data_IF_130120464202
#
_entry.id   IF_130120464202
#
_cell.length_a   1.000
_cell.length_b   1.000
_cell.length_c   1.000
_cell.angle_alpha   90.00
_cell.angle_beta   90.00
_cell.angle_gamma   90.00
#
_symmetry.space_group_name_H-M   'P 1'
#
loop_
_entity.id
_entity.type
_entity.pdbx_description
1 polymer ?
#
# COMPACT_ATOMS: atom_id res chain seq x y z
N UNK A 1 27.08 -20.73 2.13
CA UNK A 1 26.67 -19.48 1.49
C UNK A 1 26.09 -18.41 2.15
N UNK A 2 26.17 -17.16 1.94
CA UNK A 2 25.44 -16.45 3.11
C UNK A 2 23.77 -16.73 2.49
N UNK A 3 23.18 -16.72 3.89
CA UNK A 3 21.58 -16.27 3.28
C UNK A 3 21.38 -15.49 2.49
N UNK A 4 20.52 -15.31 1.96
CA UNK A 4 19.66 -13.82 1.64
C UNK A 4 19.01 -13.44 2.72
N UNK A 5 18.64 -12.17 2.25
CA UNK A 5 18.36 -11.44 3.81
C UNK A 5 17.07 -10.62 3.00
N UNK A 6 17.35 -9.86 1.79
CA UNK A 6 16.51 -9.85 0.82
C UNK A 6 16.77 -8.94 -0.49
N UNK A 7 15.86 -8.08 -0.90
CA UNK A 7 16.04 -7.53 -2.56
C UNK A 7 15.41 -6.37 -3.03
N UNK A 8 16.71 -5.14 -2.96
CA UNK A 8 16.74 -4.08 -2.86
C UNK A 8 15.20 -3.23 -4.28
N UNK A 9 14.25 -2.76 -3.49
CA UNK A 9 13.31 -2.59 -4.02
C UNK A 9 13.26 -1.33 -4.50
N UNK A 10 13.48 -0.10 -4.17
CA UNK A 10 14.55 0.90 -4.35
C UNK A 10 15.42 1.75 -4.20
N UNK A 11 15.94 2.53 -5.19
CA UNK A 11 17.43 3.60 -4.37
C UNK A 11 17.27 4.94 -4.92
N UNK A 12 17.73 5.40 -4.26
CA UNK A 12 17.90 7.01 -4.18
C UNK A 12 18.98 7.45 -3.57
N UNK A 13 19.84 8.12 -4.64
CA UNK A 13 21.00 8.69 -4.52
C UNK A 13 22.17 8.01 -4.27
N UNK A 14 23.11 7.95 -3.58
CA UNK A 14 23.99 6.90 -3.75
C UNK A 14 24.03 5.93 -2.60
N UNK A 15 24.05 4.65 -2.73
CA UNK A 15 24.09 3.42 -1.90
C UNK A 15 24.86 2.33 -1.75
N UNK A 16 25.01 1.77 -1.00
CA UNK A 16 26.18 0.82 -1.22
C UNK A 16 26.25 -0.36 -0.24
N UNK A 17 26.21 -1.97 -0.57
CA UNK A 17 26.41 -3.16 -0.01
C UNK A 17 28.18 -3.28 0.29
N UNK A 18 28.88 -3.25 1.76
CA UNK A 18 30.10 -3.84 1.91
C UNK A 18 30.00 -5.40 2.13
N UNK A 19 30.92 -6.06 2.00
CA UNK A 19 30.74 -7.44 2.36
C UNK A 19 31.63 -7.68 3.18
N UNK A 20 31.83 -8.35 4.49
CA UNK A 20 32.71 -8.41 5.04
C UNK A 20 34.03 -8.62 5.15
N UNK A 21 34.62 -8.83 3.89
CA UNK A 21 35.84 -8.25 3.45
C UNK A 21 36.56 -6.87 2.85
N UNK A 22 35.39 -6.16 3.38
CA UNK A 22 35.24 -4.54 2.80
C UNK A 22 35.43 -4.37 1.65
N UNK A 23 34.74 -4.93 0.62
CA UNK A 23 34.84 -5.10 -0.80
C UNK A 23 32.90 -4.34 -0.91
N UNK A 24 32.94 -3.17 -1.35
CA UNK A 24 32.00 -1.96 -1.70
C UNK A 24 31.57 -1.95 -2.94
N UNK A 25 30.40 -2.26 -2.98
CA UNK A 25 29.82 -2.36 -4.60
C UNK A 25 28.49 -1.05 -4.43
N UNK A 26 27.87 -0.52 -5.56
CA UNK A 26 26.79 0.27 -5.48
C UNK A 26 25.44 -0.47 -5.66
N UNK A 27 24.82 0.04 -4.69
CA UNK A 27 23.41 -1.10 -5.33
C UNK A 27 22.46 -0.15 -6.49
N UNK A 28 21.93 -1.13 -6.82
CA UNK A 28 20.48 -0.75 -8.00
C UNK A 28 19.45 -1.58 -7.50
N UNK A 29 18.11 -1.55 -8.03
CA UNK A 29 17.09 -1.75 -7.62
C UNK A 29 17.09 -3.33 -8.63
N UNK A 30 16.92 -4.52 -7.76
CA UNK A 30 16.52 -5.78 -8.09
C UNK A 30 17.68 -5.95 -7.43
N UNK A 31 18.92 -5.57 -7.34
CA UNK A 31 20.32 -6.41 -5.92
C UNK A 31 19.99 -6.81 -5.22
N UNK A 32 20.43 -8.19 -4.82
CA UNK A 32 20.17 -9.22 -3.40
C UNK A 32 21.21 -8.73 -2.77
N UNK A 33 21.17 -8.65 -1.63
CA UNK A 33 21.42 -8.31 0.03
C UNK A 33 21.24 -9.86 0.38
N UNK A 34 22.77 -9.66 1.35
CA UNK A 34 22.78 -11.26 2.06
C UNK A 34 23.21 -11.06 3.41
N UNK A 35 23.48 -11.99 4.56
CA UNK A 35 23.55 -11.89 5.72
C UNK A 35 25.28 -11.50 6.00
N UNK A 36 25.95 -10.74 6.62
CA UNK A 36 26.50 -10.42 6.62
C UNK A 36 27.66 -8.93 6.40
N UNK A 37 26.67 -8.57 4.90
CA UNK A 37 26.99 -7.40 4.17
C UNK A 37 26.76 -6.27 4.80
N UNK A 38 27.34 -4.76 4.87
CA UNK A 38 27.29 -3.79 5.45
C UNK A 38 26.50 -2.74 4.49
N UNK A 39 25.24 -2.34 4.94
CA UNK A 39 24.36 -1.52 3.66
C UNK A 39 24.47 -0.05 4.42
N UNK A 40 24.97 0.38 3.41
CA UNK A 40 25.31 2.25 4.11
C UNK A 40 24.86 3.06 2.30
N UNK A 41 24.09 4.20 3.66
CA UNK A 41 23.68 5.36 2.56
C UNK A 41 24.69 6.54 2.55
N UNK A 42 24.76 7.24 1.07
CA UNK A 42 25.29 8.58 1.38
C UNK A 42 24.31 9.55 1.59
N UNK A 43 24.87 10.57 1.99
CA UNK A 43 24.28 11.86 2.49
C UNK A 43 23.10 12.33 1.72
N UNK A 44 22.97 12.24 0.89
CA UNK A 44 21.76 11.85 -0.30
C UNK A 44 21.35 10.84 -0.37
N UNK A 45 21.68 9.72 0.19
CA UNK A 45 21.03 8.19 -0.17
C UNK A 45 20.06 7.69 0.41
N UNK A 46 19.20 6.97 0.21
CA UNK A 46 18.09 5.93 0.53
C UNK A 46 18.27 4.97 -0.26
N UNK A 47 17.55 3.84 0.38
CA UNK A 47 17.01 2.52 -0.16
C UNK A 47 16.28 2.16 0.74
N UNK A 48 14.80 1.47 -0.06
CA UNK A 48 14.08 0.33 0.39
C UNK A 48 14.18 -1.36 0.35
N UNK A 49 14.22 -2.21 0.64
CA UNK A 49 14.76 -2.95 0.53
C UNK A 49 13.35 -4.33 0.77
N UNK A 50 13.11 -5.42 0.35
CA UNK A 50 12.13 -6.28 0.44
C UNK A 50 12.71 -7.64 1.13
N UNK A 51 12.97 -7.84 2.37
CA UNK A 51 13.09 -8.85 3.05
C UNK A 51 12.23 -10.09 2.95
N UNK A 52 12.88 -11.22 2.93
CA UNK A 52 12.44 -12.57 2.83
C UNK A 52 11.23 -12.41 3.61
N UNK A 53 10.89 -12.32 4.76
CA UNK A 53 9.58 -12.61 5.02
C UNK A 53 8.44 -11.61 5.14
N UNK A 54 8.68 -10.56 3.87
CA UNK A 54 7.43 -9.56 3.47
C UNK A 54 7.68 -8.93 4.01
N UNK A 55 8.49 -8.62 4.92
CA UNK A 55 8.82 -6.90 5.35
C UNK A 55 9.45 -6.44 4.23
N UNK A 56 9.22 -4.35 4.65
CA UNK A 56 9.94 -3.86 3.93
C UNK A 56 10.84 -2.80 4.74
N UNK A 57 12.18 -2.79 4.54
CA UNK A 57 13.38 -2.23 5.75
C UNK A 57 13.58 -1.16 4.81
N UNK A 58 13.73 0.22 5.32
CA UNK A 58 13.86 1.40 4.67
C UNK A 58 14.85 2.09 5.27
N UNK A 59 15.98 2.24 4.40
CA UNK A 59 16.87 2.92 5.16
C UNK A 59 17.15 4.56 4.84
N UNK A 60 17.10 5.72 5.35
CA UNK A 60 17.13 6.82 5.41
C UNK A 60 18.84 7.33 4.87
N UNK A 61 18.98 8.74 4.72
CA UNK A 61 20.29 9.45 4.24
C UNK A 61 21.07 8.72 5.51
N UNK A 62 22.94 8.86 5.22
CA UNK A 62 23.84 8.79 6.06
C UNK A 62 23.72 7.53 7.25
N UNK A 63 23.25 6.32 6.51
CA UNK A 63 22.90 5.38 7.54
C UNK A 63 23.56 4.14 7.05
N UNK A 64 23.70 3.48 8.37
CA UNK A 64 24.25 2.32 8.09
C UNK A 64 23.83 1.34 8.67
N UNK A 65 23.40 -0.05 8.26
CA UNK A 65 22.68 -0.91 8.98
C UNK A 65 23.41 -2.33 8.55
N UNK A 66 24.22 -3.41 9.36
CA UNK A 66 24.84 -4.17 9.51
C UNK A 66 23.39 -5.75 9.33
N UNK A 67 22.74 -6.96 8.02
CA UNK A 67 22.09 -7.14 7.66
C UNK A 67 22.48 -8.03 8.39
N UNK A 68 21.86 -9.06 9.43
CA UNK A 68 21.77 -9.83 10.16
C UNK A 68 20.35 -11.26 9.70
N UNK A 69 20.73 -12.09 10.29
CA UNK A 69 19.77 -13.10 9.83
C UNK A 69 18.16 -12.96 11.39
N UNK A 70 18.73 -12.10 12.21
CA UNK A 70 17.49 -11.84 12.83
C UNK A 70 16.31 -10.67 12.11
N UNK A 71 16.40 -9.75 11.25
CA UNK A 71 15.60 -9.45 10.41
C UNK A 71 14.71 -9.71 9.55
N UNK A 72 15.14 -10.99 9.83
CA UNK A 72 13.72 -12.51 9.13
C UNK A 72 13.63 -13.00 10.19
N UNK A 73 13.58 -12.64 11.63
CA UNK A 73 12.54 -13.36 13.07
C UNK A 73 11.40 -12.64 12.65
N UNK A 74 10.61 -13.15 12.03
CA UNK A 74 8.68 -12.51 12.50
C UNK A 74 8.87 -12.85 13.84
N UNK A 75 8.67 -10.57 14.28
CA UNK A 75 8.46 -11.02 15.50
C UNK A 75 7.04 -11.05 15.26
N UNK A 76 6.12 -12.11 16.21
CA UNK A 76 4.68 -12.16 16.21
C UNK A 76 4.59 -11.01 16.99
N UNK A 77 3.04 -10.20 16.40
CA UNK A 77 2.70 -9.36 17.80
C UNK A 77 2.65 -9.83 19.11
N UNK A 78 3.67 -9.29 19.81
CA UNK A 78 3.46 -9.50 21.53
C UNK A 78 2.15 -9.43 21.65
N UNK A 79 1.06 -10.16 22.09
CA UNK A 79 -0.09 -10.12 22.64
C UNK A 79 0.49 -10.32 24.46
N UNK A 80 0.63 -8.91 24.55
CA UNK A 80 0.91 -8.56 26.01
C UNK A 80 -0.35 -9.12 26.88
N UNK A 81 0.21 -10.28 27.11
CA UNK A 81 -0.90 -10.41 28.53
C UNK A 81 -0.87 -9.57 29.35
N UNK A 82 -1.60 -8.62 30.03
CA UNK A 82 -1.24 -7.24 30.65
C UNK A 82 -0.84 -8.16 32.41
N UNK A 83 0.75 -8.03 32.61
CA UNK A 83 1.05 -8.29 33.80
C UNK A 83 0.98 -7.21 34.49
N UNK A 84 0.41 -6.79 35.24
CA UNK A 84 0.20 -5.41 35.99
C UNK A 84 1.02 -4.89 36.86
N UNK A 85 2.25 -4.22 36.32
CA UNK A 85 3.22 -3.28 36.83
C UNK A 85 2.46 -1.64 36.47
N UNK A 86 1.91 -1.14 37.12
CA UNK A 86 1.82 0.37 36.95
C UNK A 86 3.31 0.86 36.93
N UNK A 87 3.49 1.64 35.68
CA UNK A 87 4.92 2.53 36.03
C UNK A 87 4.48 3.41 37.48
N UNK A 88 5.84 3.64 38.32
CA UNK A 88 5.51 4.95 38.41
C UNK A 88 5.60 6.00 38.14
N UNK A 89 4.54 7.18 38.78
CA UNK A 89 4.90 8.62 38.08
C UNK A 89 5.98 9.16 37.61
N UNK A 90 6.97 8.42 38.09
CA UNK A 90 9.08 8.69 37.89
C UNK A 90 9.22 8.54 36.45
N UNK A 91 8.60 7.05 35.55
CA UNK A 91 9.17 6.89 34.59
C UNK A 91 7.95 7.26 33.29
N UNK A 92 7.08 7.85 33.88
CA UNK A 92 6.48 7.84 32.36
C UNK A 92 7.06 9.53 31.81
N UNK A 93 6.93 9.35 30.73
CA UNK A 93 7.52 10.72 29.58
C UNK A 93 6.44 11.67 29.63
N UNK A 94 6.72 13.31 29.81
CA UNK A 94 5.71 14.36 29.80
C UNK A 94 4.55 14.11 29.00
N UNK A 95 4.61 13.47 27.65
CA UNK A 95 3.76 13.19 27.28
C UNK A 95 2.61 11.95 27.78
N UNK A 96 3.05 11.21 27.93
CA UNK A 96 2.55 9.99 29.11
C UNK A 96 1.79 10.90 30.07
N UNK A 97 2.36 11.45 31.01
CA UNK A 97 1.44 12.09 31.99
C UNK A 97 0.45 12.96 31.70
N UNK A 98 0.75 13.41 29.97
CA UNK A 98 -0.40 14.54 29.65
C UNK A 98 -1.69 13.62 29.00
N UNK A 99 -1.23 12.65 28.44
CA UNK A 99 -2.38 11.59 28.12
C UNK A 99 -3.02 10.75 28.72
N UNK A 100 -2.37 10.52 30.43
CA UNK A 100 -2.80 10.26 31.77
C UNK A 100 -4.07 11.19 32.19
N UNK A 101 -3.28 12.43 32.07
CA UNK A 101 -4.46 13.31 32.89
C UNK A 101 -5.34 13.70 31.77
N UNK A 102 -5.27 13.75 30.77
CA UNK A 102 -6.42 14.01 29.88
C UNK A 102 -7.57 12.68 29.72
N UNK A 103 -7.14 11.56 30.04
CA UNK A 103 -7.95 10.06 30.46
C UNK A 103 -8.44 10.54 31.49
N UNK A 104 -8.25 10.59 32.47
CA UNK A 104 -8.63 10.94 34.12
C UNK A 104 -9.29 12.09 33.99
N UNK A 105 -9.86 13.06 32.88
CA UNK A 105 -10.71 14.08 32.65
C UNK A 105 -10.47 14.99 33.62
N UNK A 106 -9.13 15.38 33.24
CA UNK A 106 -8.44 16.57 33.82
C UNK A 106 -8.20 17.64 32.79
N UNK A 107 -8.14 19.28 32.55
CA UNK A 107 -7.90 20.00 31.52
C UNK A 107 -6.40 19.93 31.48
N UNK A 108 -5.57 19.55 29.94
CA UNK A 108 -4.59 19.33 29.79
C UNK A 108 -3.65 20.74 29.65
N UNK A 109 -4.54 21.91 29.94
CA UNK A 109 -3.92 23.56 30.15
C UNK A 109 -3.48 23.91 31.26
N UNK A 110 -3.74 22.99 31.92
CA UNK A 110 -3.67 23.22 33.68
C UNK A 110 -2.21 22.21 34.23
N UNK A 111 -2.06 21.69 32.94
CA UNK A 111 -1.19 20.25 33.91
C UNK A 111 0.02 20.29 33.16
N UNK A 112 0.19 21.18 31.74
CA UNK A 112 1.58 21.29 31.16
C UNK A 112 2.68 22.52 31.71
N UNK A 113 3.77 22.19 31.66
CA UNK A 113 4.94 23.28 31.85
C UNK A 113 4.34 24.43 30.76
N UNK A 114 4.85 25.71 30.45
CA UNK A 114 4.58 26.76 29.61
C UNK A 114 5.27 26.39 28.35
N UNK A 115 5.11 25.97 27.19
CA UNK A 115 6.04 25.88 26.24
C UNK A 115 6.36 27.27 25.90
N UNK A 116 7.26 28.05 25.17
CA UNK A 116 7.96 29.04 25.52
C UNK A 116 7.39 30.13 23.49
N UNK A 117 6.58 30.01 23.89
CA UNK A 117 5.69 31.04 22.33
C UNK A 117 4.21 31.24 23.72
N UNK A 118 4.27 32.08 24.60
CA UNK A 118 4.24 33.48 24.86
C UNK A 118 4.79 34.17 25.92
N UNK A 119 5.00 35.42 25.79
CA UNK A 119 5.25 36.37 26.28
C UNK A 119 4.42 36.68 28.13
N UNK A 120 5.18 36.12 29.16
CA UNK A 120 4.21 36.87 30.31
C UNK A 120 4.41 37.95 30.41
N UNK A 121 3.43 38.60 30.48
CA UNK A 121 3.86 40.38 30.92
C UNK A 121 4.55 40.70 32.69
N UNK A 122 5.43 41.27 32.27
CA UNK A 122 6.17 42.45 33.65
C UNK A 122 7.61 42.06 34.31
N UNK A 123 8.19 42.69 33.42
CA UNK A 123 9.24 43.76 34.32
C UNK A 123 10.41 44.34 33.19
N UNK A 124 10.28 45.62 33.56
CA UNK A 124 11.09 46.54 32.60
C UNK A 124 12.20 46.57 33.10
N UNK A 125 13.52 45.55 32.30
CA UNK A 125 14.82 45.97 32.54
C UNK A 125 15.81 44.30 32.87
N UNK A 126 15.96 44.24 31.52
CA UNK A 126 17.21 43.32 31.53
C UNK A 126 17.89 42.82 29.81
N UNK A 127 18.93 43.32 29.28
CA UNK A 127 19.43 42.83 28.36
C UNK A 127 19.48 41.51 28.17
N UNK A 128 19.36 40.32 27.03
CA UNK A 128 20.05 39.43 27.01
C UNK A 128 18.75 38.57 26.42
N UNK A 129 18.19 37.87 25.03
CA UNK A 129 17.25 37.74 24.52
C UNK A 129 18.22 36.60 24.41
N UNK A 130 17.87 35.31 24.89
CA UNK A 130 19.04 33.82 25.19
C UNK A 130 17.95 33.03 23.99
N UNK A 131 18.38 33.54 22.05
CA UNK A 131 18.39 32.33 21.50
C UNK A 131 19.20 31.06 21.80
N UNK A 132 19.07 29.60 22.36
CA UNK A 132 19.58 28.71 22.63
C UNK A 132 20.08 28.22 20.94
N UNK A 133 21.12 28.85 20.33
CA UNK A 133 22.26 28.08 19.69
C UNK A 133 22.85 26.90 19.68
N UNK A 134 22.43 26.05 18.88
CA UNK A 134 23.20 24.65 19.59
C UNK A 134 25.04 25.02 18.69
N UNK A 135 25.71 24.90 19.85
CA UNK A 135 27.12 25.06 19.06
C UNK A 135 27.43 24.03 18.55
N UNK A 136 27.76 23.51 17.36
CA UNK A 136 28.61 22.60 16.59
C UNK A 136 29.74 23.12 17.04
N UNK A 137 30.52 22.41 17.48
CA UNK A 137 32.36 22.36 17.90
C UNK A 137 32.55 22.19 16.43
N UNK A 138 33.09 23.67 15.69
CA UNK A 138 33.76 23.15 14.08
C UNK A 138 35.71 23.48 14.65
N UNK A 139 35.66 21.80 14.62
CA UNK A 139 37.49 21.21 14.73
C UNK A 139 37.82 22.09 13.64
N UNK A 140 38.22 23.07 13.20
CA UNK A 140 39.28 23.18 11.56
C UNK A 140 39.30 25.00 11.30
N UNK A 141 39.85 25.29 10.96
CA UNK A 141 40.68 26.36 10.82
C UNK A 141 39.58 27.57 10.77
N UNK A 142 40.12 29.14 11.54
CA UNK A 142 39.83 30.32 11.07
C UNK A 142 40.24 30.71 9.65
N UNK A 143 38.40 30.40 9.45
CA UNK A 143 38.33 31.13 7.84
C UNK A 143 37.45 32.17 7.88
N UNK A 144 38.46 33.27 7.55
CA UNK A 144 38.10 34.52 7.83
C UNK A 144 36.76 35.06 6.30
N UNK A 145 35.68 34.99 6.92
CA UNK A 145 34.41 35.02 5.30
C UNK A 145 34.59 36.37 5.27
N UNK A 146 35.77 37.02 4.21
CA UNK A 146 34.95 38.10 3.63
C UNK A 146 33.28 38.42 2.58
N UNK A 147 32.62 38.27 3.24
CA UNK A 147 31.21 38.35 3.15
C UNK A 147 30.74 39.85 3.88
N UNK A 148 31.24 40.65 3.35
CA UNK A 148 30.96 42.54 3.06
C UNK A 148 30.80 42.89 1.70
N UNK A 149 29.36 43.14 1.58
CA UNK A 149 29.45 44.17 0.42
C UNK A 149 29.42 45.38 1.76
N UNK A 150 30.46 46.04 0.71
CA UNK A 150 30.53 47.38 0.86
C UNK A 150 29.48 48.35 1.73
N UNK A 151 29.06 48.60 2.51
CA UNK A 151 27.85 49.04 2.77
C UNK A 151 28.11 51.06 3.10
N UNK A 152 29.59 51.05 2.74
CA UNK A 152 30.66 52.67 2.61
C UNK A 152 29.67 53.36 1.53
N UNK A 153 28.48 54.34 1.86
CA UNK A 153 28.49 55.05 0.83
C UNK A 153 27.00 55.11 0.31
N UNK A 154 25.73 54.42 0.54
CA UNK A 154 24.48 54.51 0.12
C UNK A 154 23.47 55.52 1.43
N UNK A 155 24.16 57.05 1.25
CA UNK A 155 22.88 57.48 2.21
C UNK A 155 21.93 58.15 1.07
N UNK A 156 20.61 57.03 1.01
CA UNK A 156 19.66 57.70 0.11
C UNK A 156 19.05 55.80 0.23
N UNK A 157 17.66 55.77 0.44
CA UNK A 157 16.92 54.58 -0.43
C UNK A 157 17.11 54.93 -1.62
N UNK A 158 17.12 53.55 -2.17
CA UNK A 158 17.35 53.27 -3.34
C UNK A 158 16.11 54.15 -4.10
N UNK A 159 15.65 54.53 -5.01
CA UNK A 159 14.62 54.85 -5.69
C UNK A 159 14.89 53.60 -6.78
N UNK A 160 14.12 52.98 -7.33
CA UNK A 160 14.01 51.93 -8.28
C UNK A 160 13.75 53.25 -9.51
N UNK A 161 14.34 52.76 -10.62
CA UNK A 161 14.47 53.60 -11.82
C UNK A 161 12.94 53.64 -12.40
N UNK A 162 12.26 54.79 -11.95
CA UNK A 162 10.72 55.28 -12.84
C UNK A 162 11.22 54.81 -14.16
N UNK A 163 10.10 53.88 -14.51
CA UNK A 163 10.75 54.06 -16.23
C UNK A 163 9.47 55.04 -16.38
N UNK A 164 10.51 56.55 -16.57
CA UNK A 164 9.93 57.48 -17.28
C UNK A 164 9.88 57.05 -19.33
N UNK A 165 8.30 56.92 -18.89
CA UNK A 165 8.34 57.37 -21.10
C UNK A 165 8.20 58.80 -21.25
N UNK A 166 9.10 58.51 -21.85
CA UNK A 166 9.56 60.20 -21.99
C UNK A 166 8.37 60.88 -23.28
N UNK A 167 7.47 61.64 -23.04
CA UNK A 167 6.58 62.28 -23.72
C UNK A 167 4.84 63.14 -23.42
N UNK A 168 4.62 63.40 -21.94
CA UNK A 168 3.72 63.30 -21.64
C UNK A 168 3.83 64.76 -20.77
N UNK A 169 3.57 65.64 -20.98
CA UNK A 169 4.10 67.12 -19.89
C UNK A 169 2.24 67.64 -19.17
N UNK A 170 1.71 66.57 -19.28
CA UNK A 170 0.52 66.69 -18.69
C UNK A 170 -0.08 65.94 -17.64
N UNK A 171 0.55 65.36 -16.53
CA UNK A 171 0.01 64.96 -15.66
C UNK A 171 -0.38 64.96 -14.10
N UNK A 172 -1.55 65.72 -14.39
CA UNK A 172 -2.15 66.22 -13.58
C UNK A 172 -3.29 65.00 -12.62
N UNK A 173 -2.68 63.91 -11.92
CA UNK A 173 -3.66 63.20 -11.13
C UNK A 173 -4.23 61.70 -11.37
N UNK A 174 -3.54 60.90 -12.28
CA UNK A 174 -3.71 59.64 -12.55
C UNK A 174 -3.08 58.85 -11.28
N UNK A 175 -3.50 58.68 -10.54
CA UNK A 175 -3.33 57.84 -9.33
C UNK A 175 -4.01 56.52 -10.15
N UNK A 176 -3.89 55.78 -11.18
CA UNK A 176 -4.46 54.68 -11.21
C UNK A 176 -4.15 53.85 -10.21
N UNK A 177 -5.14 53.35 -9.33
CA UNK A 177 -4.58 52.32 -8.36
C UNK A 177 -4.31 50.80 -9.27
N UNK A 178 -2.87 50.26 -8.88
CA UNK A 178 -2.57 49.38 -9.64
C UNK A 178 -3.62 48.00 -8.95
N UNK A 179 -4.20 47.48 -9.59
CA UNK A 179 -5.10 46.26 -9.50
C UNK A 179 -4.42 45.52 -8.17
N UNK A 180 -5.66 45.34 -7.32
CA UNK A 180 -5.04 44.55 -6.17
C UNK A 180 -4.45 42.93 -6.90
N UNK A 181 -3.21 42.81 -6.94
CA UNK A 181 -2.81 41.79 -7.34
C UNK A 181 -3.38 40.54 -6.38
N UNK A 182 -4.32 39.93 -7.07
CA UNK A 182 -4.81 38.56 -6.17
C UNK A 182 -3.91 37.46 -6.00
N UNK A 183 -3.62 37.56 -5.07
CA UNK A 183 -2.65 36.16 -4.30
C UNK A 183 -2.98 35.01 -5.41
N UNK A 184 -2.17 34.47 -6.17
CA UNK A 184 -2.10 33.55 -7.21
C UNK A 184 -2.20 31.97 -5.70
N UNK A 185 -2.61 31.14 -5.78
CA UNK A 185 -3.28 30.28 -5.06
C UNK A 185 -3.39 29.18 -5.81
N UNK A 186 -2.79 27.93 -5.66
CA UNK A 186 -2.38 26.85 -6.23
C UNK A 186 -3.58 25.60 -6.20
N UNK A 187 -3.80 24.92 -6.92
CA UNK A 187 -5.42 23.64 -6.87
C UNK A 187 -4.42 22.65 -6.25
N UNK A 188 -4.84 22.48 -5.59
CA UNK A 188 -4.45 20.81 -4.85
C UNK A 188 -5.92 19.97 -4.70
N UNK A 189 -4.83 18.51 -4.57
CA UNK A 189 -6.13 17.95 -4.54
C UNK A 189 -5.88 16.98 -2.92
N UNK A 190 -6.71 16.68 -2.31
CA UNK A 190 -6.51 15.50 -1.43
C UNK A 190 -7.54 14.45 -1.47
N UNK A 191 -7.10 13.48 -1.00
CA UNK A 191 -7.68 11.95 -0.93
C UNK A 191 -7.43 11.06 -2.28
N UNK A 192 -6.71 11.55 -3.13
CA UNK A 192 -6.05 10.63 -4.13
C UNK A 192 -4.34 10.61 -3.66
N UNK A 193 -3.81 9.48 -4.98
CA UNK A 193 -2.75 8.86 -4.65
C UNK A 193 -2.00 8.22 -2.76
N UNK A 194 -3.47 7.72 -2.31
CA UNK A 194 -3.11 7.24 -1.04
C UNK A 194 -2.85 6.02 -0.97
N UNK A 195 -1.79 5.57 -0.29
CA UNK A 195 -1.12 4.39 -0.11
C UNK A 195 -1.64 3.39 0.01
N UNK A 196 -1.80 2.38 -0.86
CA UNK A 196 -2.60 0.97 -0.41
C UNK A 196 -4.45 1.74 -1.18
N UNK A 197 -4.04 2.26 -2.14
CA UNK A 197 -5.35 2.88 -3.16
C UNK A 197 -6.30 3.43 -2.18
N UNK A 198 -7.30 3.68 -2.75
CA UNK A 198 -8.43 4.58 -2.35
C UNK A 198 -9.32 4.00 -1.85
N UNK A 199 -9.69 2.92 -2.61
CA UNK A 199 -10.85 1.89 -2.63
C UNK A 199 -10.46 0.32 -2.62
N UNK A 200 -10.67 -0.42 -2.45
CA UNK A 200 -10.57 -1.47 -2.57
C UNK A 200 -11.37 -2.90 -2.16
N UNK A 201 -11.49 -3.85 -3.76
CA UNK A 201 -12.65 -4.70 -3.77
C UNK A 201 -11.96 -5.92 -3.54
N UNK A 202 -12.50 -7.42 -3.84
CA UNK A 202 -12.20 -8.34 -3.54
C UNK A 202 -13.24 -9.30 -4.64
N UNK A 203 -12.76 -10.34 -5.35
CA UNK A 203 -13.56 -11.27 -6.18
C UNK A 203 -14.05 -12.21 -5.58
N UNK A 204 -13.69 -12.34 -4.50
CA UNK A 204 -14.61 -13.77 -3.68
C UNK A 204 -15.58 -13.49 -3.58
N UNK A 205 -16.22 -11.90 -3.67
CA UNK A 205 -17.83 -11.00 -3.59
C UNK A 205 -18.49 -11.44 -4.76
N UNK A 206 -17.49 -11.85 -6.23
CA UNK A 206 -18.10 -12.20 -7.36
C UNK A 206 -19.18 -13.29 -6.89
N UNK A 207 -20.33 -12.85 -8.25
CA UNK A 207 -20.75 -14.47 -8.33
C UNK A 207 -20.80 -15.82 -7.99
N UNK A 208 -19.68 -16.19 -8.81
CA UNK A 208 -19.14 -17.19 -8.64
C UNK A 208 -18.03 -16.89 -7.75
N UNK A 209 -17.32 -16.19 -7.04
CA UNK A 209 -15.98 -16.04 -6.17
C UNK A 209 -16.59 -17.21 -4.99
N UNK A 210 -15.78 -17.42 -3.85
CA UNK A 210 -15.77 -18.16 -2.68
C UNK A 210 -16.47 -17.65 -1.66
N UNK A 211 -16.61 -16.11 -1.48
CA UNK A 211 -17.39 -15.60 -0.49
C UNK A 211 -18.86 -14.71 -1.30
N UNK A 212 -19.39 -14.62 -1.93
CA UNK A 212 -20.54 -14.04 -2.78
C UNK A 212 -21.37 -13.14 -2.45
N UNK A 213 -21.37 -11.89 -2.68
CA UNK A 213 -21.99 -10.56 -1.60
C UNK A 213 -21.69 -9.27 -2.95
N UNK A 214 -23.09 -9.58 -3.11
CA UNK A 214 -23.00 -8.23 -4.41
C UNK A 214 -23.10 -7.08 -4.11
N UNK A 215 -23.40 -6.46 -2.88
CA UNK A 215 -23.18 -5.48 -2.47
C UNK A 215 -22.06 -4.90 -1.81
N UNK A 216 -21.16 -5.85 -1.75
CA UNK A 216 -19.56 -5.49 -1.48
C UNK A 216 -18.64 -5.23 -3.15
N UNK A 217 -19.07 -5.38 -3.93
CA UNK A 217 -18.66 -5.06 -5.22
C UNK A 217 -18.53 -3.67 -5.75
N UNK A 218 -19.57 -3.22 -5.22
CA UNK A 218 -20.09 -1.69 -5.26
C UNK A 218 -19.52 -1.12 -4.03
N UNK A 219 -18.11 -0.31 -4.22
CA UNK A 219 -17.14 0.62 -3.33
C UNK A 219 -17.48 2.02 -3.63
N UNK A 220 -17.22 2.90 -2.72
CA UNK A 220 -17.54 4.36 -2.50
C UNK A 220 -16.51 5.41 -1.60
N UNK A 221 -16.17 6.40 -2.56
CA UNK A 221 -14.92 6.74 -2.26
C UNK A 221 -15.43 8.55 -2.45
N UNK A 222 -14.91 9.49 -2.08
CA UNK A 222 -14.41 10.59 -1.69
C UNK A 222 -13.29 11.86 -1.84
N UNK A 223 -13.29 12.45 -2.58
CA UNK A 223 -12.21 13.49 -2.74
C UNK A 223 -12.16 14.46 -2.62
N UNK A 224 -11.08 15.86 -2.34
CA UNK A 224 -11.49 16.86 -2.63
C UNK A 224 -10.63 18.09 -2.89
N UNK A 225 -11.19 18.50 -4.28
CA UNK A 225 -10.28 19.39 -5.26
C UNK A 225 -10.73 20.97 -4.53
N UNK A 226 -9.36 22.03 -3.96
CA UNK A 226 -9.04 22.74 -3.83
C UNK A 226 -8.55 23.68 -4.81
N UNK A 227 -9.50 24.82 -5.16
CA UNK A 227 -9.46 25.61 -5.82
C UNK A 227 -9.56 27.36 -5.66
N UNK A 228 -8.94 27.92 -4.77
CA UNK A 228 -9.34 29.04 -4.34
C UNK A 228 -9.58 30.50 -5.05
N UNK A 229 -8.78 30.47 -6.55
CA UNK A 229 -8.81 31.05 -7.57
C UNK A 229 -9.92 30.54 -8.42
N UNK A 230 -10.79 29.14 -7.92
CA UNK A 230 -12.03 28.92 -8.91
C UNK A 230 -11.51 27.70 -9.95
N UNK A 231 -12.10 26.90 -9.80
CA UNK A 231 -12.24 25.71 -10.53
C UNK A 231 -12.30 25.60 -12.32
N UNK A 232 -11.29 25.95 -13.16
CA UNK A 232 -11.74 25.86 -14.58
C UNK A 232 -11.95 24.18 -15.19
N UNK A 233 -11.31 23.39 -14.74
CA UNK A 233 -11.34 21.95 -15.13
C UNK A 233 -11.44 20.91 -14.27
N UNK A 234 -11.90 19.69 -14.37
CA UNK A 234 -11.80 18.70 -13.41
C UNK A 234 -12.13 17.18 -14.55
N UNK A 235 -11.00 16.61 -14.72
CA UNK A 235 -11.47 15.34 -15.44
C UNK A 235 -10.96 14.26 -14.32
N UNK A 236 -11.59 13.09 -14.36
CA UNK A 236 -11.12 11.77 -13.73
C UNK A 236 -11.65 10.61 -14.44
N UNK A 237 -10.60 9.92 -14.87
CA UNK A 237 -10.45 8.76 -15.80
C UNK A 237 -10.85 8.71 -16.91
N UNK A 238 -10.78 9.83 -17.48
CA UNK A 238 -11.26 10.48 -18.70
C UNK A 238 -12.76 10.94 -18.88
N UNK A 239 -13.85 11.26 -18.10
CA UNK A 239 -14.54 11.68 -17.60
C UNK A 239 -14.47 13.39 -16.74
N UNK A 240 -14.82 14.11 -18.10
CA UNK A 240 -15.16 15.31 -18.09
C UNK A 240 -16.32 15.91 -16.53
N UNK A 241 -15.48 16.08 -15.75
CA UNK A 241 -16.58 16.23 -14.49
C UNK A 241 -16.72 18.10 -14.40
N UNK A 242 -15.83 18.37 -14.43
CA UNK A 242 -16.23 20.52 -14.41
C UNK A 242 -15.39 20.74 -16.17
N UNK A 243 -16.30 21.69 -16.70
CA UNK A 243 -15.61 21.95 -18.26
C UNK A 243 -16.03 23.17 -18.12
N UNK A 244 -15.06 24.39 -18.16
CA UNK A 244 -14.97 26.03 -18.19
C UNK A 244 -15.94 26.52 -16.91
N UNK A 245 -15.34 25.85 -15.77
CA UNK A 245 -15.81 26.16 -14.50
C UNK A 245 -17.69 25.47 -14.39
N UNK A 246 -18.13 25.05 -15.15
CA UNK A 246 -19.42 24.62 -15.07
C UNK A 246 -19.40 22.88 -14.58
N UNK A 247 -19.98 22.14 -13.59
CA UNK A 247 -19.99 20.90 -13.66
C UNK A 247 -20.96 20.42 -14.58
N UNK A 248 -21.19 18.86 -15.09
CA UNK A 248 -21.29 18.06 -15.79
C UNK A 248 -22.79 17.69 -14.92
N UNK A 249 -23.70 16.99 -15.35
CA UNK A 249 -24.80 16.51 -14.96
C UNK A 249 -23.96 15.39 -14.19
N UNK A 250 -24.29 14.37 -12.99
CA UNK A 250 -24.13 13.56 -12.66
C UNK A 250 -25.49 12.39 -12.36
N UNK A 251 -25.62 10.97 -12.61
CA UNK A 251 -24.08 10.51 -12.20
C UNK A 251 -23.41 10.49 -13.78
N UNK A 252 -22.11 10.45 -13.93
CA UNK A 252 -20.98 10.03 -15.05
C UNK A 252 -20.12 9.00 -14.84
N UNK A 253 -20.36 8.28 -16.08
CA UNK A 253 -19.91 6.82 -16.07
C UNK A 253 -18.54 6.91 -17.01
N UNK A 254 -17.70 6.04 -16.47
CA UNK A 254 -16.83 5.42 -17.20
C UNK A 254 -16.39 3.85 -16.93
N UNK A 255 -16.29 2.83 -18.51
CA UNK A 255 -15.43 1.35 -18.38
C UNK A 255 -14.31 1.52 -18.42
N UNK A 256 -13.55 0.99 -17.39
CA UNK A 256 -12.53 0.95 -17.34
C UNK A 256 -11.55 -0.21 -18.50
N UNK A 257 -10.55 -0.08 -18.35
CA UNK A 257 -9.41 -0.92 -19.42
C UNK A 257 -10.03 -2.55 -19.09
N UNK A 258 -10.11 -2.79 -17.57
CA UNK A 258 -10.24 -4.34 -17.11
C UNK A 258 -12.00 -4.56 -17.65
N UNK A 259 -12.99 -3.43 -17.89
CA UNK A 259 -14.47 -3.69 -17.73
C UNK A 259 -15.12 -3.26 -16.43
N UNK A 260 -14.16 -2.98 -15.57
CA UNK A 260 -15.65 -2.47 -14.71
C UNK A 260 -15.63 -1.22 -14.67
N UNK A 261 -16.33 -0.73 -13.64
CA UNK A 261 -17.31 0.97 -13.81
C UNK A 261 -16.88 2.04 -12.76
N UNK A 262 -16.23 2.75 -13.10
CA UNK A 262 -16.21 4.27 -12.30
C UNK A 262 -17.37 5.09 -12.54
N UNK A 263 -17.66 5.40 -11.15
CA UNK A 263 -19.42 6.36 -11.47
C UNK A 263 -19.02 7.72 -10.86
N UNK A 264 -18.73 8.94 -11.22
CA UNK A 264 -18.90 9.75 -10.20
C UNK A 264 -19.85 10.16 -10.27
N UNK A 265 -20.67 10.35 -8.97
CA UNK A 265 -21.99 10.76 -8.50
C UNK A 265 -22.43 11.54 -7.64
N UNK A 266 -21.30 12.92 -7.99
CA UNK A 266 -21.31 14.45 -7.49
C UNK A 266 -20.53 15.03 -7.19
N UNK A 267 -20.37 16.41 -7.17
CA UNK A 267 -19.49 17.46 -7.15
C UNK A 267 -20.21 18.41 -6.15
N UNK A 268 -19.42 19.01 -5.14
CA UNK A 268 -20.18 19.81 -4.44
C UNK A 268 -18.63 21.00 -4.51
N UNK A 269 -19.47 22.66 -4.84
CA UNK A 269 -19.03 23.46 -5.41
C UNK A 269 -18.55 23.93 -4.32
N UNK A 270 -19.69 23.95 -2.68
CA UNK A 270 -19.01 24.63 -1.56
C UNK A 270 -18.06 24.26 -0.91
N UNK A 271 -17.51 22.80 -0.82
CA UNK A 271 -17.25 22.04 -0.37
C UNK A 271 -15.57 21.55 -1.37
N UNK A 272 -15.65 21.65 -2.99
CA UNK A 272 -15.02 21.51 -3.78
C UNK A 272 -14.98 19.33 -3.40
N UNK A 273 -15.65 18.62 -2.76
CA UNK A 273 -15.79 17.36 -2.29
C UNK A 273 -16.45 16.47 -4.02
N UNK A 274 -15.75 15.84 -4.46
CA UNK A 274 -15.95 14.44 -5.37
C UNK A 274 -16.67 13.33 -4.52
N UNK A 275 -17.92 12.80 -5.24
CA UNK A 275 -18.14 11.42 -4.83
C UNK A 275 -18.47 10.86 -6.01
N UNK A 276 -17.99 9.56 -5.70
CA UNK A 276 -18.03 8.69 -6.43
C UNK A 276 -18.43 7.22 -6.21
N UNK A 277 -18.24 6.32 -6.74
CA UNK A 277 -18.18 4.65 -6.82
C UNK A 277 -17.46 3.70 -7.47
N UNK A 278 -17.11 2.62 -7.41
CA UNK A 278 -16.48 1.92 -8.64
C UNK A 278 -16.91 0.53 -8.23
N UNK A 279 -17.30 -0.10 -9.26
CA UNK A 279 -18.14 -1.60 -9.31
C UNK A 279 -17.43 -1.89 -9.94
N UNK A 280 -16.45 -3.68 -9.57
CA UNK A 280 -16.13 -4.71 -10.09
C UNK A 280 -17.60 -5.76 -10.57
N UNK A 281 -17.14 -5.43 -11.83
CA UNK A 281 -17.95 -6.42 -12.61
C UNK A 281 -17.96 -7.94 -12.79
N UNK A 282 -16.29 -8.47 -13.01
CA UNK A 282 -16.14 -9.65 -13.52
C UNK A 282 -14.78 -9.69 -12.42
N UNK A 283 -13.97 -11.27 -12.86
CA UNK A 283 -12.68 -11.34 -12.08
C UNK A 283 -11.55 -11.10 -13.17
N UNK A 284 -10.73 -10.87 -12.77
CA UNK A 284 -9.59 -9.93 -13.44
C UNK A 284 -8.62 -11.03 -13.36
N UNK A 285 -7.10 -10.42 -14.15
CA UNK A 285 -6.24 -11.66 -14.69
C UNK A 285 -5.23 -11.37 -13.18
N UNK A 286 -4.71 -12.02 -12.58
CA UNK A 286 -4.01 -12.03 -11.31
C UNK A 286 -2.51 -12.62 -11.65
N UNK A 287 -1.43 -12.13 -10.84
CA UNK A 287 -0.02 -12.58 -11.39
C UNK A 287 -0.31 -13.88 -10.47
N UNK A 288 0.31 -15.27 -11.63
CA UNK A 288 -0.02 -16.43 -11.38
C UNK A 288 0.82 -16.96 -10.29
N UNK A 289 0.03 -17.95 -9.35
CA UNK A 289 0.50 -18.50 -8.33
C UNK A 289 1.05 -17.62 -6.92
N UNK A 290 0.26 -16.27 -6.82
CA UNK A 290 0.52 -15.15 -6.20
C UNK A 290 -0.54 -15.48 -4.67
N UNK A 291 -1.04 -16.64 -4.47
CA UNK A 291 -1.82 -16.38 -3.96
C UNK A 291 -2.90 -15.12 -3.83
N UNK A 292 -3.76 -15.13 -2.51
CA UNK A 292 -4.63 -13.64 -2.45
C UNK A 292 -3.68 -12.33 -2.66
N UNK A 293 -3.22 -12.44 -3.86
CA UNK A 293 -2.44 -11.13 -4.48
C UNK A 293 -3.59 -10.01 -4.73
N UNK A 294 -3.41 -8.65 -5.37
CA UNK A 294 -4.14 -7.35 -6.02
C UNK A 294 -3.45 -6.77 -6.91
N UNK A 295 -3.97 -6.75 -7.51
CA UNK A 295 -4.06 -5.65 -8.93
C UNK A 295 -4.11 -4.25 -8.62
N UNK A 296 -3.58 -3.14 -9.41
CA UNK A 296 -4.31 -2.24 -9.10
C UNK A 296 -5.12 -2.19 -10.38
N UNK A 297 -5.99 -0.76 -10.13
CA UNK A 297 -6.98 0.00 -11.50
C UNK A 297 -6.66 1.26 -10.86
N UNK A 298 -6.12 2.23 -12.36
CA UNK A 298 -5.47 3.30 -12.29
C UNK A 298 -6.57 4.50 -12.49
N UNK A 299 -7.03 5.62 -12.15
CA UNK A 299 -7.92 6.48 -12.90
C UNK A 299 -7.18 7.70 -12.67
N UNK A 300 -6.54 8.61 -13.77
CA UNK A 300 -5.77 9.56 -13.55
C UNK A 300 -7.24 10.72 -13.49
N UNK A 301 -6.88 11.47 -12.48
CA UNK A 301 -7.49 12.85 -11.67
C UNK A 301 -6.50 14.04 -12.49
N UNK A 302 -7.47 15.29 -13.22
CA UNK A 302 -6.34 16.63 -13.69
C UNK A 302 -7.34 17.58 -13.43
N UNK A 303 -7.15 18.39 -12.10
CA UNK A 303 -7.70 19.42 -12.11
C UNK A 303 -7.14 20.86 -12.02
N UNK A 304 -7.42 21.94 -13.17
CA UNK A 304 -6.91 23.46 -13.76
C UNK A 304 -7.71 23.68 -13.08
N UNK A 305 -7.49 25.03 -12.50
CA UNK A 305 -7.69 26.16 -12.10
C UNK A 305 -8.08 27.79 -12.95
N UNK A 306 -8.32 28.74 -12.54
CA UNK A 306 -8.75 29.87 -13.41
C UNK A 306 -7.70 30.39 -14.34
N UNK A 307 -6.25 30.21 -13.27
CA UNK A 307 -5.44 31.09 -14.09
C UNK A 307 -4.41 30.27 -14.48
N UNK A 308 -4.73 28.89 -14.57
CA UNK A 308 -3.41 27.46 -15.11
C UNK A 308 -3.06 26.87 -14.49
N UNK A 309 -3.19 27.01 -13.29
CA UNK A 309 -2.42 25.85 -12.01
C UNK A 309 -3.00 24.83 -12.32
N UNK A 310 -1.79 23.74 -12.27
CA UNK A 310 -2.48 22.70 -12.50
C UNK A 310 -1.98 21.19 -11.37
N UNK A 311 -3.19 20.72 -11.06
CA UNK A 311 -2.88 19.49 -9.76
C UNK A 311 -3.66 18.31 -10.81
N UNK A 312 -2.54 16.95 -10.59
CA UNK A 312 -2.43 15.62 -10.83
C UNK A 312 -2.32 14.38 -9.97
N UNK A 313 -3.15 13.42 -10.15
CA UNK A 313 -3.45 12.85 -9.16
C UNK A 313 -4.02 11.36 -9.78
N UNK A 314 -4.00 10.17 -9.06
CA UNK A 314 -4.51 9.00 -9.23
C UNK A 314 -5.76 8.75 -8.29
N UNK A 315 -6.34 7.93 -8.73
CA UNK A 315 -7.47 7.63 -8.02
C UNK A 315 -7.27 6.18 -7.98
N UNK A 316 -6.99 5.06 -7.20
CA UNK A 316 -6.68 3.89 -7.07
C UNK A 316 -7.53 2.83 -6.72
N UNK A 317 -7.63 1.84 -7.36
CA UNK A 317 -8.55 0.58 -6.85
C UNK A 317 -7.94 -0.71 -6.93
N UNK A 318 -7.70 -1.13 -5.75
CA UNK A 318 -7.30 -2.66 -5.35
C UNK A 318 -8.08 -3.68 -5.29
N UNK A 319 -8.18 -4.55 -6.47
CA UNK A 319 -8.66 -5.76 -6.85
C UNK A 319 -8.04 -6.57 -6.22
N UNK A 320 -8.40 -7.17 -4.89
CA UNK A 320 -7.70 -8.65 -4.64
C UNK A 320 -8.27 -10.25 -4.93
N UNK A 321 -7.66 -10.99 -5.43
CA UNK A 321 -7.87 -12.05 -5.83
C UNK A 321 -8.41 -13.00 -5.16
N UNK A 322 -8.90 -13.98 -5.52
CA UNK A 322 -9.91 -14.81 -5.23
C UNK A 322 -9.67 -16.13 -5.07
N UNK A 323 -8.38 -16.91 -3.91
CA UNK A 323 -7.99 -18.10 -4.28
C UNK A 323 -8.70 -19.51 -3.78
N UNK A 324 -8.33 -20.57 -4.63
CA UNK A 324 -8.75 -21.99 -5.00
C UNK A 324 -8.71 -22.37 -3.11
N UNK A 325 -9.96 -23.02 -2.52
CA UNK A 325 -10.00 -23.50 -1.37
C UNK A 325 -10.56 -25.12 -1.49
N UNK A 326 -9.63 -26.15 -1.26
CA UNK A 326 -10.04 -27.77 -1.54
C UNK A 326 -10.33 -27.96 0.02
N UNK A 327 -11.56 -28.61 0.20
CA UNK A 327 -12.37 -29.20 1.37
C UNK A 327 -11.88 -30.88 1.05
N UNK A 328 -11.29 -31.68 2.18
CA UNK A 328 -11.22 -33.24 2.25
C UNK A 328 -12.37 -33.75 2.28
N UNK A 329 -12.43 -34.69 1.35
CA UNK A 329 -14.00 -35.97 1.13
C UNK A 329 -13.00 -37.20 1.86
N UNK A 330 -14.29 -37.63 1.90
CA UNK A 330 -14.27 -39.21 2.18
C UNK A 330 -15.46 -39.75 1.00
N UNK A 331 -14.91 -40.89 0.67
CA UNK A 331 -16.07 -41.90 0.06
C UNK A 331 -16.91 -42.82 1.11
N UNK A 332 -18.08 -42.65 1.00
CA UNK A 332 -19.62 -43.37 2.02
C UNK A 332 -19.18 -44.96 2.03
N UNK A 333 -18.48 -45.05 0.56
CA UNK A 333 -18.73 -47.05 0.69
C UNK A 333 -16.87 -47.19 0.57
N UNK A 334 -17.08 -48.52 1.38
CA UNK A 334 -15.96 -49.23 1.60
C UNK A 334 -15.37 -50.42 0.29
N UNK A 335 -13.96 -50.38 -0.04
CA UNK A 335 -13.93 -50.76 -1.49
C UNK A 335 -14.00 -52.90 -0.65
N UNK A 336 -14.16 -53.24 -1.42
CA UNK A 336 -13.82 -54.61 -0.43
C UNK A 336 -13.78 -55.91 -1.71
N UNK A 337 -13.53 -57.48 -1.60
CA UNK A 337 -13.71 -58.35 -2.53
C UNK A 337 -14.93 -58.62 -3.46
N UNK A 338 -16.23 -57.87 -2.66
CA UNK A 338 -17.36 -58.02 -3.85
C UNK A 338 -17.62 -56.42 -4.40
N UNK A 339 -16.62 -55.29 -3.93
CA UNK A 339 -17.10 -53.79 -4.61
C UNK A 339 -15.48 -53.71 -4.34
N UNK A 340 -14.76 -54.37 -5.63
CA UNK A 340 -13.42 -53.79 -5.90
C UNK A 340 -12.99 -51.96 -6.58
N UNK A 341 -14.50 -51.53 -7.06
CA UNK A 341 -14.13 -50.47 -7.51
C UNK A 341 -14.71 -48.68 -6.96
N UNK A 342 -14.40 -48.16 -6.58
CA UNK A 342 -15.29 -47.11 -5.95
C UNK A 342 -14.83 -45.82 -7.07
N UNK A 343 -16.10 -45.25 -7.05
CA UNK A 343 -16.21 -43.88 -8.13
C UNK A 343 -16.67 -42.82 -7.28
N UNK A 344 -16.29 -41.49 -7.54
CA UNK A 344 -16.63 -40.50 -7.08
C UNK A 344 -15.82 -39.07 -7.67
N UNK A 345 -16.56 -37.89 -7.08
CA UNK A 345 -15.67 -36.55 -7.63
C UNK A 345 -15.44 -36.06 -6.05
N UNK A 346 -14.23 -35.16 -6.64
CA UNK A 346 -13.75 -34.69 -5.62
C UNK A 346 -14.66 -33.10 -5.41
N UNK A 347 -14.89 -32.63 -6.48
CA UNK A 347 -15.11 -30.71 -6.51
C UNK A 347 -16.12 -30.40 -5.43
N UNK A 348 -17.45 -31.71 -5.20
CA UNK A 348 -18.98 -30.85 -5.11
C UNK A 348 -18.83 -29.84 -3.63
N UNK A 349 -17.75 -30.58 -2.90
CA UNK A 349 -17.43 -29.30 -1.51
C UNK A 349 -16.59 -27.98 -1.67
N UNK A 350 -15.83 -28.50 -3.22
CA UNK A 350 -15.03 -27.19 -3.34
C UNK A 350 -14.88 -26.25 -4.03
N UNK A 351 -14.21 -24.61 -3.81
CA UNK A 351 -14.18 -23.33 -4.48
C UNK A 351 -13.22 -23.81 -4.70
N UNK A 352 -13.75 -23.03 -6.31
CA UNK A 352 -12.08 -22.87 -7.09
C UNK A 352 -11.87 -21.39 -6.94
N UNK A 353 -12.64 -20.11 -6.68
CA UNK A 353 -12.36 -18.68 -6.72
C UNK A 353 -13.45 -18.51 -7.76
N UNK A 354 -12.86 -16.99 -8.47
CA UNK A 354 -13.80 -16.78 -9.00
C UNK A 354 -12.82 -16.99 -10.72
N UNK A 355 -11.98 -17.53 -10.28
CA UNK A 355 -10.98 -17.39 -11.80
C UNK A 355 -11.29 -19.16 -11.81
N UNK A 356 -12.49 -19.54 -12.77
CA UNK A 356 -12.94 -20.78 -12.96
C UNK A 356 -12.07 -21.37 -14.15
N UNK A 357 -11.83 -22.60 -13.61
CA UNK A 357 -11.05 -23.45 -14.82
C UNK A 357 -12.63 -23.89 -15.56
N UNK A 358 -13.00 -24.30 -16.34
CA UNK A 358 -13.75 -24.94 -16.97
C UNK A 358 -14.19 -26.25 -17.04
N UNK A 359 -14.87 -27.05 -16.16
CA UNK A 359 -14.84 -28.87 -16.24
C UNK A 359 -14.96 -29.37 -17.68
N UNK A 360 -14.12 -30.11 -18.21
CA UNK A 360 -15.01 -31.03 -19.49
C UNK A 360 -13.81 -32.56 -19.39
N UNK A 361 -14.16 -32.59 -20.39
CA UNK A 361 -13.62 -34.20 -20.68
C UNK A 361 -12.43 -34.60 -20.13
N UNK A 362 -11.52 -33.61 -20.39
CA UNK A 362 -9.56 -33.94 -20.03
C UNK A 362 -9.40 -32.71 -19.74
N UNK A 363 -10.26 -31.44 -19.35
CA UNK A 363 -9.59 -30.17 -18.41
C UNK A 363 -10.42 -29.89 -17.40
N UNK A 364 -10.18 -29.17 -16.49
CA UNK A 364 -10.80 -28.68 -15.27
C UNK A 364 -9.68 -28.44 -14.21
N UNK A 365 -10.12 -28.09 -13.30
CA UNK A 365 -8.92 -27.36 -12.23
C UNK A 365 -8.31 -28.47 -11.47
N UNK A 366 -8.66 -29.51 -11.57
CA UNK A 366 -7.89 -30.90 -10.46
C UNK A 366 -6.78 -31.22 -11.58
N UNK A 367 -5.46 -31.01 -11.02
CA UNK A 367 -3.99 -31.71 -11.24
C UNK A 367 -4.70 -33.64 -11.31
N UNK A 368 -4.58 -34.18 -12.26
CA UNK A 368 -5.03 -35.24 -12.27
C UNK A 368 -4.04 -36.35 -12.30
N UNK A 369 -4.20 -37.70 -12.03
CA UNK A 369 -2.99 -38.51 -12.04
C UNK A 369 -3.66 -40.02 -11.46
N UNK A 370 -2.11 -40.99 -11.89
CA UNK A 370 -2.72 -41.81 -11.23
C UNK A 370 -2.18 -41.93 -10.09
N UNK A 371 -2.64 -42.59 -9.10
CA UNK A 371 -2.02 -42.88 -7.64
C UNK A 371 -1.71 -44.16 -7.08
N UNK A 372 -0.43 -44.74 -6.70
CA UNK A 372 -0.68 -45.79 -6.30
C UNK A 372 -0.65 -46.03 -4.80
N UNK A 373 -1.94 -46.37 -4.22
CA UNK A 373 -2.02 -46.58 -2.51
C UNK A 373 -1.45 -47.93 -2.17
N UNK A 374 -1.52 -48.36 -0.64
CA UNK A 374 -1.28 -49.74 -0.02
C UNK A 374 -1.98 -50.82 -0.20
N UNK A 375 -3.35 -50.30 -0.57
CA UNK A 375 -4.26 -51.15 -0.93
C UNK A 375 -5.39 -51.70 -2.81
N UNK A 376 -4.70 -50.29 -3.47
CA UNK A 376 -5.32 -50.24 -4.42
C UNK A 376 -4.72 -48.80 -5.35
N UNK A 377 -5.28 -48.32 -6.49
CA UNK A 377 -4.53 -47.50 -7.14
C UNK A 377 -6.26 -46.33 -7.65
N UNK A 378 -6.04 -45.08 -7.12
CA UNK A 378 -6.62 -44.28 -7.66
C UNK A 378 -6.44 -43.53 -8.75
N UNK A 379 -7.29 -43.09 -9.54
CA UNK A 379 -7.43 -42.40 -10.98
C UNK A 379 -8.20 -41.54 -10.80
N UNK A 380 -7.18 -40.20 -11.07
CA UNK A 380 -7.83 -38.76 -10.41
C UNK A 380 -7.64 -38.32 -11.94
N UNK A 381 -9.23 -37.90 -12.29
CA UNK A 381 -9.41 -37.28 -13.63
C UNK A 381 -9.73 -35.64 -13.55
N UNK A 382 -8.91 -34.75 -14.31
CA UNK A 382 -9.08 -33.06 -13.98
C UNK A 382 -10.49 -32.70 -14.02
N UNK A 383 -11.37 -33.11 -14.27
CA UNK A 383 -12.55 -32.23 -13.54
C UNK A 383 -13.39 -32.91 -12.19
N UNK A 384 -12.17 -33.71 -11.61
CA UNK A 384 -12.25 -34.15 -10.45
C UNK A 384 -13.21 -35.73 -10.44
N UNK A 385 -13.11 -36.03 -11.22
CA UNK A 385 -13.80 -37.63 -11.11
C UNK A 385 -12.47 -38.31 -10.86
N UNK A 386 -13.17 -39.58 -10.29
CA UNK A 386 -11.60 -40.67 -10.11
C UNK A 386 -12.33 -42.00 -9.88
N UNK A 387 -12.18 -42.84 -9.84
CA UNK A 387 -12.11 -44.06 -9.78
C UNK A 387 -10.70 -44.75 -9.33
N UNK A 388 -11.23 -45.30 -7.82
CA UNK A 388 -10.42 -46.44 -6.95
C UNK A 388 -10.50 -47.87 -7.71
N UNK A 389 -9.81 -48.34 -7.89
CA UNK A 389 -9.55 -49.47 -7.62
C UNK A 389 -8.84 -50.70 -7.15
N UNK A 390 -8.97 -51.41 -6.19
CA UNK A 390 -9.08 -51.93 -4.32
C UNK A 390 -7.76 -53.52 -5.17
N UNK A 391 -7.02 -53.73 -5.07
CA UNK A 391 -5.92 -54.90 -5.61
C UNK A 391 -6.50 -56.16 -4.44
N UNK A 392 -7.06 -56.58 -4.77
CA UNK A 392 -7.69 -58.10 -3.92
C UNK A 392 -6.58 -59.18 -4.30
N UNK A 393 -5.25 -58.76 -4.78
CA UNK A 393 -4.17 -59.76 -4.55
C UNK A 393 -3.04 -59.04 -4.13
N UNK A 394 -2.98 -58.00 -3.75
CA UNK A 394 -2.21 -57.43 -2.72
C UNK A 394 -1.63 -57.81 -1.27
N UNK A 395 -0.30 -58.02 -1.22
CA UNK A 395 -0.83 -59.11 0.63
C UNK A 395 -1.00 -58.03 1.97
N UNK A 396 -1.15 -56.78 1.60
CA UNK A 396 -1.24 -55.77 2.81
C UNK A 396 -2.96 -56.11 2.77
N UNK A 397 -3.49 -56.01 1.67
CA UNK A 397 -4.97 -56.04 1.48
C UNK A 397 -5.43 -57.68 2.04
N UNK A 398 -4.71 -58.80 1.41
CA UNK A 398 -4.79 -60.08 1.77
C UNK A 398 -4.08 -60.45 3.12
N UNK A 399 -3.67 -59.87 3.83
CA UNK A 399 -3.54 -59.62 5.22
C UNK A 399 -4.55 -59.24 6.46
N UNK A 400 -5.77 -58.81 5.78
CA UNK A 400 -6.96 -57.85 6.22
C UNK A 400 -7.66 -59.20 6.74
N UNK A 401 -8.02 -60.31 6.15
CA UNK A 401 -8.65 -61.51 6.47
C UNK A 401 -9.23 -61.43 7.90
N UNK A 402 -10.86 -62.01 7.41
CA UNK A 402 -11.04 -62.00 9.03
C UNK A 402 -12.22 -61.69 9.53
N UNK A 403 -12.22 -59.76 8.22
CA UNK A 403 -12.87 -58.51 8.64
C UNK A 403 -11.82 -57.50 9.43
N UNK A 404 -11.09 -57.66 9.26
CA UNK A 404 -9.80 -56.44 9.38
C UNK A 404 -10.41 -55.33 8.04
N UNK A 405 -9.96 -54.12 8.28
CA UNK A 405 -10.31 -53.19 7.81
C UNK A 405 -8.88 -52.07 7.59
N UNK A 406 -8.67 -51.28 6.15
CA UNK A 406 -7.55 -50.89 6.42
C UNK A 406 -8.22 -49.47 5.60
N UNK A 407 -7.38 -48.21 5.99
CA UNK A 407 -7.70 -46.98 5.12
C UNK A 407 -6.75 -46.23 4.55
N UNK A 408 -6.58 -45.59 3.50
CA UNK A 408 -5.64 -45.16 2.56
C UNK A 408 -5.90 -43.65 2.73
N UNK A 409 -5.22 -42.97 2.55
CA UNK A 409 -5.38 -41.47 1.72
C UNK A 409 -4.89 -40.58 0.62
N UNK A 410 -5.22 -40.30 -0.31
CA UNK A 410 -4.59 -39.59 -1.37
C UNK A 410 -4.81 -37.74 -1.63
N UNK A 411 -3.61 -36.95 -1.64
CA UNK A 411 -3.80 -35.82 -1.52
C UNK A 411 -3.85 -35.43 -3.06
N UNK A 412 -4.92 -34.55 -3.26
CA UNK A 412 -5.48 -34.00 -4.46
C UNK A 412 -5.01 -32.84 -4.42
N UNK A 413 -4.57 -31.63 -5.83
CA UNK A 413 -4.28 -30.49 -6.11
C UNK A 413 -5.43 -29.79 -6.55
N UNK A 414 -6.25 -28.95 -5.98
CA UNK A 414 -7.20 -28.00 -6.91
C UNK A 414 -6.47 -26.46 -7.21
N UNK A 415 -6.54 -26.10 -8.81
CA UNK A 415 -6.16 -25.02 -8.93
C UNK A 415 -7.22 -23.82 -9.66
N UNK A 416 -7.07 -23.10 -9.69
CA UNK A 416 -7.51 -21.90 -10.53
C UNK A 416 -7.02 -21.49 -11.87
N UNK A 417 -7.84 -20.50 -12.51
CA UNK A 417 -6.98 -20.44 -13.53
C UNK A 417 -5.71 -19.31 -13.95
N UNK A 418 -5.73 -18.41 -12.78
CA UNK A 418 -4.13 -18.05 -12.64
C UNK A 418 -3.05 -18.51 -12.10
N UNK A 419 -3.34 -20.08 -11.31
CA UNK A 419 -2.53 -20.64 -11.09
C UNK A 419 -2.85 -20.85 -9.97
N UNK A 420 -3.31 -20.57 -8.88
CA UNK A 420 -3.26 -20.97 -7.53
C UNK A 420 -3.60 -21.89 -7.22
N UNK A 421 -3.29 -22.51 -6.07
CA UNK A 421 -3.54 -23.55 -5.71
C UNK A 421 -4.04 -23.56 -4.32
N UNK A 422 -5.02 -25.33 -3.85
CA UNK A 422 -5.11 -25.55 -2.96
C UNK A 422 -5.16 -26.99 -2.81
N UNK A 423 -4.77 -27.88 -2.02
CA UNK A 423 -4.57 -29.21 -1.40
C UNK A 423 -5.92 -29.84 -0.31
N UNK A 424 -6.31 -30.83 -0.69
CA UNK A 424 -6.80 -31.41 0.03
C UNK A 424 -6.93 -32.83 0.16
N UNK A 425 -8.05 -34.24 0.48
CA UNK A 425 -7.24 -35.56 0.77
C UNK A 425 -9.15 -36.11 0.24
#
# INVERSE_FOLDING_TARGET
MAALIGIVSKVVGQVFAEAAGGLRRPLVEGDRLYAGEHLVTGAEGAVAVHLQNGQSLTLGRGSDLTLTPQLLANHAPHVDTPDAATPSNAQLTDVQKLQQAIAAGADPTQTGEATAAGPEGGNPGGVGGGHSFVLLEEVGGEVDPQIGFPTAGFNGIPEFPQLRLAGDPDNTGDNAAVPPVTPDNPVTLDGVDVEGGELTTNEANLADGSASNPGALVQNGTFTVSAPDGLTSLSIGGINVITGGVPAGFPQTVTSALGNTLTITGYDPATGVVSYSYTLTDNETHPAGGGANSITEQFPVVAVDTDGDTATGTLDVNITDDVPQAIDDSHANTASETLVTLTGNVLPNDHQGADRIPTGPDSGPIIGGTFTGTYGTLVLNADGSYTYTLNTSDPQFVALHGGGSGSETFTYTLTDADGDTSTAN
#
